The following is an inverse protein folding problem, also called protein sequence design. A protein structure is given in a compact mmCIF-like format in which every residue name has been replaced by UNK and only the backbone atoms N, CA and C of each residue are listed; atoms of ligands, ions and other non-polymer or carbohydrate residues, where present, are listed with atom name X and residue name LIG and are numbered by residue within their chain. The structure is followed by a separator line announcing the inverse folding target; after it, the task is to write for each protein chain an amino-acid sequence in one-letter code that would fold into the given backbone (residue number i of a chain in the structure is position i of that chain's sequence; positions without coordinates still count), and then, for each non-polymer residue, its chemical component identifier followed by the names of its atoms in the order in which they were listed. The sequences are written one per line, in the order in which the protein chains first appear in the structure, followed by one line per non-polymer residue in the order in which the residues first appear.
data_IF_250725763202
#
_entry.id   IF_250725763202
#
_cell.length_a   1.000
_cell.length_b   1.000
_cell.length_c   1.000
_cell.angle_alpha   90.00
_cell.angle_beta   90.00
_cell.angle_gamma   90.00
#
_symmetry.space_group_name_H-M   'P 1'
#
loop_
_entity.id
_entity.type
_entity.pdbx_description
1 polymer ?
#
# COMPACT_ATOMS: atom_id res chain seq x y z
N UNK A 1 23.59 10.29 -12.46
CA UNK A 1 21.89 9.72 -11.86
C UNK A 1 21.21 11.04 -12.18
N UNK A 2 20.20 11.50 -12.61
CA UNK A 2 18.82 12.31 -12.74
C UNK A 2 18.24 11.08 -11.79
N UNK A 3 17.61 12.19 -10.58
CA UNK A 3 16.60 11.16 -10.01
C UNK A 3 15.32 11.23 -10.99
N UNK A 4 14.55 10.34 -11.63
CA UNK A 4 13.33 10.52 -12.13
C UNK A 4 12.73 10.97 -11.25
N UNK A 5 12.00 12.41 -11.40
CA UNK A 5 11.29 13.11 -10.37
C UNK A 5 10.01 12.01 -10.36
N UNK A 6 10.28 11.70 -8.35
CA UNK A 6 8.62 11.14 -7.73
C UNK A 6 7.47 11.77 -7.76
N UNK A 7 6.39 11.20 -9.18
CA UNK A 7 5.65 12.12 -9.55
C UNK A 7 4.63 12.25 -8.45
N UNK A 8 3.76 13.13 -7.95
CA UNK A 8 3.00 13.70 -7.17
C UNK A 8 2.21 12.43 -6.97
N UNK A 9 1.25 12.04 -6.10
CA UNK A 9 0.13 11.43 -5.80
C UNK A 9 -1.00 12.18 -6.56
N UNK A 10 -1.10 13.19 -6.29
CA UNK A 10 -2.11 13.46 -7.38
C UNK A 10 -1.96 13.50 -9.09
N UNK A 11 -0.68 13.73 -9.30
CA UNK A 11 0.14 13.68 -10.88
C UNK A 11 -0.63 12.29 -11.29
N UNK A 12 0.00 11.65 -10.30
CA UNK A 12 -0.52 9.71 -10.59
C UNK A 12 -2.50 9.47 -10.79
N UNK A 13 -2.89 9.92 -9.82
CA UNK A 13 -4.48 9.87 -9.80
C UNK A 13 -5.09 10.12 -10.71
N UNK A 14 -4.58 11.17 -11.76
CA UNK A 14 -4.94 12.19 -12.78
C UNK A 14 -4.34 11.48 -13.94
N UNK A 15 -3.69 10.61 -14.39
CA UNK A 15 -2.71 9.99 -15.24
C UNK A 15 -3.30 8.77 -15.11
N UNK A 16 -3.70 8.06 -14.57
CA UNK A 16 -4.27 6.44 -14.10
C UNK A 16 -6.08 6.80 -14.07
N UNK A 17 -6.46 7.49 -13.94
CA UNK A 17 -8.07 7.82 -14.13
C UNK A 17 -8.31 7.21 -15.20
N UNK A 18 -8.05 7.65 -16.17
CA UNK A 18 -8.69 7.47 -17.50
C UNK A 18 -8.05 5.14 -18.05
N UNK A 19 -7.28 5.42 -17.16
CA UNK A 19 -6.91 3.56 -17.42
C UNK A 19 -6.67 2.89 -16.08
N UNK A 20 -7.92 2.24 -15.87
CA UNK A 20 -8.34 1.51 -14.23
C UNK A 20 -7.86 0.51 -14.98
N UNK A 21 -7.60 -0.74 -14.08
CA UNK A 21 -7.24 -1.93 -14.15
C UNK A 21 -8.50 -2.53 -14.51
N UNK A 22 -8.39 -3.73 -15.46
CA UNK A 22 -9.24 -4.72 -15.87
C UNK A 22 -10.01 -5.89 -14.72
N UNK A 23 -10.81 -5.43 -14.38
CA UNK A 23 -11.55 -6.08 -13.11
C UNK A 23 -11.13 -8.12 -13.50
N UNK A 24 -10.91 -8.49 -14.45
CA UNK A 24 -10.76 -10.12 -14.80
C UNK A 24 -9.57 -10.70 -15.61
N UNK A 25 -8.28 -9.80 -15.11
CA UNK A 25 -7.25 -10.42 -15.52
C UNK A 25 -6.59 -9.64 -16.56
N UNK A 26 -7.23 -9.79 -17.94
CA UNK A 26 -7.00 -10.52 -19.23
C UNK A 26 -7.11 -11.30 -19.63
N UNK A 27 -7.88 -11.66 -20.96
CA UNK A 27 -7.38 -13.29 -21.15
C UNK A 27 -6.04 -13.64 -21.73
N UNK A 28 -5.08 -14.21 -21.37
CA UNK A 28 -3.80 -14.78 -20.93
C UNK A 28 -3.72 -15.94 -21.75
N UNK A 29 -4.69 -16.77 -22.41
CA UNK A 29 -4.43 -17.93 -23.11
C UNK A 29 -4.39 -17.93 -24.61
N UNK A 30 -5.15 -17.29 -25.26
CA UNK A 30 -5.11 -16.53 -26.50
C UNK A 30 -3.98 -16.77 -27.06
N UNK A 31 -3.46 -17.17 -28.68
CA UNK A 31 -2.43 -16.77 -29.16
C UNK A 31 -2.23 -15.18 -29.10
N UNK A 32 -3.39 -14.32 -29.30
CA UNK A 32 -3.01 -12.86 -29.49
C UNK A 32 -2.74 -12.50 -28.02
N UNK A 33 -3.09 -12.76 -26.75
CA UNK A 33 -2.35 -12.38 -25.57
C UNK A 33 -0.85 -13.04 -25.69
N UNK A 34 -1.23 -13.98 -26.13
CA UNK A 34 0.76 -14.25 -26.14
C UNK A 34 1.59 -13.98 -27.66
N UNK A 35 0.92 -13.16 -28.64
CA UNK A 35 1.52 -12.09 -29.12
C UNK A 35 1.94 -11.02 -29.21
N UNK A 36 1.19 -10.51 -27.78
CA UNK A 36 1.52 -9.04 -27.10
C UNK A 36 2.07 -9.47 -26.37
N UNK A 37 2.46 -10.13 -25.60
CA UNK A 37 3.78 -10.87 -24.54
C UNK A 37 4.80 -10.59 -25.32
N UNK A 38 5.21 -11.05 -26.11
CA UNK A 38 6.58 -11.47 -26.89
C UNK A 38 6.74 -10.22 -27.65
N UNK A 39 6.13 -9.24 -28.34
CA UNK A 39 6.32 -7.58 -28.56
C UNK A 39 6.85 -6.69 -27.72
N UNK A 40 8.07 -6.90 -26.50
CA UNK A 40 8.09 -6.22 -25.23
C UNK A 40 9.20 -5.87 -25.58
N UNK A 41 8.69 -4.93 -26.25
CA UNK A 41 10.08 -3.58 -26.72
C UNK A 41 9.11 -2.15 -25.75
N UNK A 42 8.39 -2.73 -24.84
CA UNK A 42 7.65 -1.68 -24.05
C UNK A 42 8.06 -2.27 -22.42
N UNK A 43 8.82 -2.72 -22.13
CA UNK A 43 9.57 -3.67 -20.99
C UNK A 43 10.27 -2.55 -19.97
N UNK A 44 9.91 -1.16 -20.50
CA UNK A 44 10.18 -0.09 -19.34
C UNK A 44 9.72 0.10 -18.12
N UNK A 45 8.73 -0.92 -17.75
CA UNK A 45 7.93 -0.32 -16.60
C UNK A 45 7.30 -1.34 -16.29
N UNK A 46 8.37 -1.82 -15.59
CA UNK A 46 7.62 -3.07 -14.55
C UNK A 46 6.42 -2.11 -13.35
N UNK A 47 5.50 -1.76 -13.86
CA UNK A 47 4.58 -0.65 -13.00
C UNK A 47 5.07 -0.93 -11.22
N UNK A 48 5.06 0.25 -10.76
CA UNK A 48 5.85 0.07 -9.52
C UNK A 48 4.60 -0.62 -8.49
N UNK A 49 4.71 -0.63 -7.59
CA UNK A 49 3.41 -0.95 -6.40
C UNK A 49 2.18 0.24 -6.06
N UNK A 50 3.02 1.66 -6.52
CA UNK A 50 2.27 2.93 -6.79
C UNK A 50 1.13 2.96 -7.62
N UNK A 51 1.95 2.04 -8.93
CA UNK A 51 1.06 2.90 -10.50
C UNK A 51 -0.62 1.40 -9.77
N UNK A 52 0.15 0.39 -9.85
CA UNK A 52 -0.31 -0.98 -9.41
C UNK A 52 -1.80 -0.89 -8.62
N UNK A 53 -1.27 0.45 -7.18
CA UNK A 53 -2.66 0.57 -5.99
C UNK A 53 -3.55 1.77 -6.96
N UNK A 54 -2.71 2.69 -7.29
CA UNK A 54 -4.01 3.60 -8.10
C UNK A 54 -5.05 3.60 -9.09
N UNK A 55 -4.41 2.37 -9.79
CA UNK A 55 -5.08 1.55 -10.68
C UNK A 55 -6.18 0.88 -9.86
N UNK A 56 -6.15 -0.03 -9.02
CA UNK A 56 -7.14 -0.36 -8.47
C UNK A 56 -8.18 0.53 -7.85
N UNK A 57 -7.24 1.42 -6.90
CA UNK A 57 -8.20 2.12 -6.51
C UNK A 57 -9.04 3.23 -7.26
N UNK A 58 -9.12 3.59 -8.39
CA UNK A 58 -9.62 3.65 -9.26
C UNK A 58 -10.65 3.26 -10.38
N UNK A 59 -10.29 1.93 -9.80
CA UNK A 59 -11.30 0.87 -10.49
C UNK A 59 -12.71 0.81 -9.33
N UNK A 60 -11.95 0.14 -8.10
CA UNK A 60 -12.71 0.30 -6.60
C UNK A 60 -13.24 0.70 -6.03
N UNK A 61 -12.99 1.96 -6.17
CA UNK A 61 -13.04 2.79 -4.78
C UNK A 61 -12.58 4.72 -5.70
N UNK A 62 -13.85 4.81 -6.32
CA UNK A 62 -13.58 6.08 -6.93
C UNK A 62 -13.40 7.51 -6.17
N UNK A 63 -14.57 7.18 -5.18
CA UNK A 63 -14.48 8.45 -3.94
C UNK A 63 -13.15 8.17 -3.60
N UNK A 64 -12.31 7.75 -2.97
CA UNK A 64 -11.18 7.60 -2.58
C UNK A 64 -10.41 8.49 -3.44
N UNK A 65 -10.21 8.15 -4.66
CA UNK A 65 -9.29 8.40 -5.93
C UNK A 65 -9.38 9.77 -6.26
N UNK A 66 -11.02 10.25 -6.07
CA UNK A 66 -10.82 12.03 -5.82
C UNK A 66 -10.43 12.81 -4.82
N UNK A 67 -10.10 11.62 -3.97
CA UNK A 67 -9.73 12.41 -2.33
C UNK A 67 -8.21 12.60 -2.40
N UNK A 68 -8.05 11.42 -3.32
CA UNK A 68 -6.48 11.65 -3.59
C UNK A 68 -5.54 12.65 -4.54
N UNK A 69 -6.91 12.68 -5.39
CA UNK A 69 -6.26 14.49 -6.36
C UNK A 69 -6.72 15.62 -5.43
N UNK A 70 -7.86 15.67 -4.38
CA UNK A 70 -7.88 16.79 -4.01
C UNK A 70 -6.74 16.83 -2.51
N UNK A 71 -5.49 15.98 -2.52
CA UNK A 71 -4.79 16.07 -1.76
C UNK A 71 -4.82 15.76 -0.57
N UNK A 72 -5.85 14.81 -0.07
CA UNK A 72 -5.75 14.48 1.45
C UNK A 72 -5.10 13.65 1.70
N UNK A 73 -4.48 12.99 0.76
CA UNK A 73 -3.68 11.70 1.00
C UNK A 73 -2.10 12.15 1.00
N UNK A 74 -1.21 11.90 1.86
CA UNK A 74 0.65 12.07 1.72
C UNK A 74 0.95 11.12 0.84
N UNK A 75 0.58 10.12 0.40
CA UNK A 75 0.53 8.91 -0.44
C UNK A 75 -0.07 7.66 -1.02
N UNK A 76 0.19 7.22 -1.98
CA UNK A 76 -0.70 5.84 -2.48
C UNK A 76 -0.99 5.19 -1.74
N UNK A 77 -0.14 4.87 -1.02
CA UNK A 77 -0.10 3.59 0.01
C UNK A 77 -1.27 4.36 1.03
N UNK A 78 -1.13 5.19 1.90
CA UNK A 78 -1.86 5.83 2.54
C UNK A 78 -3.69 5.80 2.17
N UNK A 79 -3.67 5.89 1.24
CA UNK A 79 -4.96 6.21 0.29
C UNK A 79 -5.31 4.86 0.02
N UNK A 80 -4.53 3.64 -0.51
CA UNK A 80 -4.74 2.40 -0.50
C UNK A 80 -5.07 1.36 0.68
N UNK A 81 -4.84 2.12 2.20
CA UNK A 81 -4.96 1.78 3.59
C UNK A 81 -6.63 1.95 3.56
N UNK A 82 -6.83 3.14 3.49
CA UNK A 82 -8.00 3.76 3.56
C UNK A 82 -9.12 3.18 2.78
N UNK A 83 -8.89 2.61 1.58
CA UNK A 83 -9.18 1.78 0.73
C UNK A 83 -9.35 0.20 0.83
N UNK A 84 -8.60 -0.24 2.31
CA UNK A 84 -8.77 -1.90 2.64
C UNK A 84 -8.24 -2.93 1.49
N UNK A 85 -7.17 -1.90 0.28
CA UNK A 85 -6.79 -2.89 -0.54
C UNK A 85 -5.40 -3.50 -0.04
N UNK A 86 -4.50 -2.61 1.13
CA UNK A 86 -3.52 -3.08 1.79
C UNK A 86 -3.72 -2.83 3.43
N UNK A 87 -3.08 -4.12 3.88
CA UNK A 87 -3.44 -4.46 5.19
C UNK A 87 -2.26 -3.48 5.64
N UNK A 88 -1.99 -3.16 7.02
CA UNK A 88 -1.06 -2.60 7.89
C UNK A 88 -0.31 -3.74 8.05
N UNK A 89 0.92 -3.59 7.99
CA UNK A 89 1.88 -4.38 8.25
C UNK A 89 2.02 -4.66 9.80
N UNK A 90 2.01 -6.43 10.28
CA UNK A 90 1.70 -6.54 11.52
C UNK A 90 3.33 -6.74 12.13
N UNK A 91 4.23 -6.03 11.38
CA UNK A 91 5.87 -6.02 11.90
C UNK A 91 6.04 -4.60 12.77
N UNK A 92 5.89 -4.90 13.97
CA UNK A 92 6.40 -3.28 14.87
C UNK A 92 7.92 -3.84 14.68
N UNK A 93 8.64 -2.61 14.28
CA UNK A 93 9.93 -2.09 14.77
C UNK A 93 10.05 -1.61 16.56
N UNK A 94 10.94 -2.68 17.08
CA UNK A 94 10.95 -1.97 18.61
C UNK A 94 12.67 -1.64 18.72
N UNK A 95 12.64 -0.26 19.36
CA UNK A 95 13.29 0.16 19.81
C UNK A 95 14.31 -0.35 20.93
N UNK A 96 15.65 -0.50 21.14
CA UNK A 96 16.17 -1.33 21.99
C UNK A 96 16.05 -0.73 23.47
N UNK A 97 15.59 0.75 23.38
CA UNK A 97 14.58 1.67 24.35
C UNK A 97 13.34 1.03 24.98
N UNK A 98 13.07 0.04 25.96
CA UNK A 98 12.19 -0.46 26.48
C UNK A 98 11.08 0.37 26.40
N UNK A 99 11.08 2.03 27.07
CA UNK A 99 10.20 2.70 26.79
C UNK A 99 9.66 3.26 25.84
N UNK A 100 10.43 3.47 24.81
CA UNK A 100 9.74 3.77 23.26
C UNK A 100 9.53 2.52 22.51
N UNK A 101 9.65 1.63 22.73
CA UNK A 101 9.38 -0.10 22.72
C UNK A 101 8.06 0.14 22.88
N UNK A 102 7.20 0.56 23.96
CA UNK A 102 6.18 0.16 24.96
C UNK A 102 5.14 1.62 24.25
N UNK A 103 5.71 2.60 23.61
CA UNK A 103 5.10 3.69 23.86
C UNK A 103 4.54 3.11 21.63
N UNK A 104 5.61 2.56 21.42
CA UNK A 104 5.59 2.09 19.75
C UNK A 104 4.26 0.61 19.61
N UNK A 105 4.52 0.32 20.54
CA UNK A 105 3.18 -1.02 20.52
C UNK A 105 2.04 -0.63 20.77
N UNK A 106 1.81 0.50 21.80
CA UNK A 106 0.66 1.43 22.01
C UNK A 106 0.08 1.59 21.10
N UNK A 107 1.04 2.88 20.14
CA UNK A 107 -0.02 3.23 18.85
C UNK A 107 0.00 2.36 17.92
N UNK A 108 0.29 1.29 17.78
CA UNK A 108 0.02 0.62 16.42
C UNK A 108 -0.87 -0.30 16.88
N UNK A 109 -1.07 -1.15 18.00
CA UNK A 109 -1.60 -2.55 18.24
C UNK A 109 -2.83 -1.94 19.95
N UNK A 110 -2.39 -0.89 20.06
CA UNK A 110 -3.60 -0.23 21.42
C UNK A 110 -3.49 -0.55 22.57
N UNK A 111 -4.15 -0.32 23.46
CA UNK A 111 -4.23 -0.11 25.29
C UNK A 111 -4.19 -1.70 25.44
N UNK A 112 -5.48 -2.47 24.86
CA UNK A 112 -5.72 -3.56 25.40
C UNK A 112 -4.54 -4.86 25.24
N UNK A 113 -4.00 -4.32 23.78
CA UNK A 113 -2.75 -5.56 23.52
C UNK A 113 -1.26 -4.97 24.43
N UNK A 114 -1.48 -3.97 25.15
CA UNK A 114 -0.05 -3.50 25.82
C UNK A 114 -0.25 -3.86 27.01
N UNK A 115 -1.99 -4.10 27.86
CA UNK A 115 -2.43 -4.32 29.01
C UNK A 115 -1.98 -6.21 29.24
N UNK A 116 -2.50 -6.84 28.07
CA UNK A 116 -2.22 -8.33 28.14
C UNK A 116 -0.90 -8.52 27.55
N UNK A 117 0.31 -7.66 26.85
CA UNK A 117 1.34 -8.01 26.84
C UNK A 117 2.52 -7.56 28.31
N UNK A 118 1.64 -6.75 28.99
CA UNK A 118 2.05 -6.47 30.57
C UNK A 118 1.84 -8.04 31.60
N UNK A 119 0.39 -8.32 31.13
CA UNK A 119 0.06 -9.56 31.81
C UNK A 119 0.97 -10.49 31.74
N UNK A 120 1.00 -11.27 30.68
CA UNK A 120 1.76 -12.34 29.88
C UNK A 120 3.19 -12.07 30.03
N UNK A 121 3.86 -11.08 30.36
CA UNK A 121 5.50 -10.58 30.62
C UNK A 121 5.77 -10.88 32.05
N UNK A 122 4.56 -10.13 32.89
CA UNK A 122 4.53 -11.37 34.27
C UNK A 122 5.12 -12.24 34.54
N UNK A 123 3.81 -12.78 34.37
CA UNK A 123 3.65 -14.32 34.27
C UNK A 123 4.77 -14.91 33.86
N UNK A 124 5.21 -14.78 32.66
CA UNK A 124 6.82 -15.28 32.02
C UNK A 124 8.22 -15.01 33.05
N UNK A 125 8.24 -14.00 33.87
CA UNK A 125 9.26 -13.42 35.19
C UNK A 125 9.45 -13.74 36.51
N UNK A 126 7.66 -14.55 36.39
CA UNK A 126 7.39 -15.28 37.78
C UNK A 126 7.07 -13.71 38.43
N UNK A 127 6.19 -12.86 38.46
CA UNK A 127 6.25 -12.06 38.59
C UNK A 127 4.47 -11.87 39.25
#
# INVERSE_FOLDING_TARGET
MKRDSIKSIQEKAEELEDVPLRKDGGDRRSEKARSELYDDSDQKSRGTNSTYLTRRIARDHPDILQRMKDGEFSSVQAAAREAGIVEKSRQIWLSKDPAKGAERIQDQLGADYLEGLISVSKELLGE
#
